data_IF_490628259010
#
_entry.id   IF_490628259010
#
_cell.length_a   1.000
_cell.length_b   1.000
_cell.length_c   1.000
_cell.angle_alpha   90.00
_cell.angle_beta   90.00
_cell.angle_gamma   90.00
#
_symmetry.space_group_name_H-M   'P 1'
#
loop_
_entity.id
_entity.type
_entity.pdbx_description
1 polymer ?
#
# COMPACT_ATOMS: atom_id res chain seq x y z
N UNK A 1 14.74 25.29 -19.48
CA UNK A 1 13.65 25.62 -18.04
C UNK A 1 12.93 24.77 -17.54
N UNK A 2 12.70 24.23 -18.28
CA UNK A 2 11.76 22.63 -17.64
C UNK A 2 12.38 22.16 -17.14
N UNK A 3 14.11 21.36 -16.89
CA UNK A 3 14.49 20.80 -16.31
C UNK A 3 14.96 21.22 -14.49
N UNK A 4 14.45 22.71 -14.41
CA UNK A 4 14.88 22.91 -13.00
C UNK A 4 14.11 22.84 -12.05
N UNK A 5 12.77 22.93 -12.65
CA UNK A 5 11.20 23.42 -11.74
C UNK A 5 10.49 21.45 -11.39
N UNK A 6 11.29 20.43 -12.13
CA UNK A 6 11.17 19.20 -11.50
C UNK A 6 12.19 19.06 -10.29
N UNK A 7 13.36 19.80 -10.23
CA UNK A 7 14.23 19.88 -8.66
C UNK A 7 13.69 20.93 -7.88
N UNK A 8 13.12 21.43 -7.97
CA UNK A 8 12.37 22.54 -6.97
C UNK A 8 11.41 21.52 -6.26
N UNK A 9 10.62 21.12 -6.78
CA UNK A 9 9.41 20.51 -6.31
C UNK A 9 9.63 19.02 -5.49
N UNK A 10 11.00 18.59 -5.61
CA UNK A 10 11.37 17.46 -4.81
C UNK A 10 12.32 18.13 -3.96
N UNK A 11 12.62 19.49 -3.05
CA UNK A 11 12.95 19.95 -2.46
C UNK A 11 11.95 20.36 -0.92
N UNK A 12 10.43 20.43 -1.59
CA UNK A 12 9.77 21.33 -0.50
C UNK A 12 8.90 19.49 0.54
N UNK A 13 9.45 18.72 0.08
CA UNK A 13 9.16 17.34 0.87
C UNK A 13 9.72 16.85 1.89
N UNK A 14 10.67 17.50 2.20
CA UNK A 14 11.19 17.25 3.71
C UNK A 14 10.70 18.01 4.67
N UNK A 15 9.77 18.43 4.93
CA UNK A 15 9.60 18.88 6.02
C UNK A 15 9.45 18.40 7.14
N UNK A 16 10.16 18.92 8.72
CA UNK A 16 9.95 17.58 9.63
C UNK A 16 8.91 17.05 10.42
N UNK A 17 8.64 16.24 10.23
CA UNK A 17 7.00 15.48 10.30
C UNK A 17 7.41 14.63 11.48
N UNK A 18 6.52 15.66 13.03
CA UNK A 18 6.42 15.32 14.04
C UNK A 18 5.38 13.88 14.25
N UNK A 19 6.28 12.93 15.22
CA UNK A 19 5.79 11.83 15.72
C UNK A 19 4.46 11.98 16.40
N UNK A 20 3.04 12.00 15.36
CA UNK A 20 2.07 11.83 15.93
C UNK A 20 1.55 10.56 16.12
N UNK A 21 0.42 9.65 17.16
CA UNK A 21 -0.12 8.62 16.68
C UNK A 21 -0.81 8.75 15.55
N UNK A 22 -0.85 8.17 14.41
CA UNK A 22 -1.34 7.61 13.56
C UNK A 22 -2.62 6.77 14.02
N UNK A 23 -3.54 7.88 13.52
CA UNK A 23 -5.72 6.90 13.29
C UNK A 23 -5.67 5.80 12.36
N UNK A 24 -5.21 6.24 11.19
CA UNK A 24 -5.52 5.41 10.16
C UNK A 24 -4.82 4.40 9.72
N UNK A 25 -3.90 3.90 10.48
CA UNK A 25 -2.75 2.30 10.52
C UNK A 25 -3.35 1.39 9.46
N UNK A 26 -4.69 0.83 9.30
CA UNK A 26 -5.23 0.11 8.13
C UNK A 26 -4.76 0.52 7.01
N UNK A 27 -4.60 1.72 6.65
CA UNK A 27 -3.92 1.86 5.28
C UNK A 27 -2.99 1.31 4.78
N UNK A 28 -1.71 0.78 5.99
CA UNK A 28 -0.73 0.06 5.63
C UNK A 28 -0.36 -1.33 5.67
N UNK A 29 -1.67 -1.84 6.07
CA UNK A 29 -2.26 -3.31 5.73
C UNK A 29 -1.72 -3.67 4.37
N UNK A 30 -1.86 -4.71 4.08
CA UNK A 30 -1.61 -5.26 3.11
C UNK A 30 -3.07 -6.09 2.27
N UNK A 31 -3.44 -5.13 1.43
CA UNK A 31 -5.07 -5.43 0.83
C UNK A 31 -5.04 -6.57 -0.10
N UNK A 32 -3.88 -7.03 -0.15
CA UNK A 32 -3.81 -8.00 -1.43
C UNK A 32 -3.20 -9.22 -0.75
N UNK A 33 -4.30 -10.36 -0.73
CA UNK A 33 -3.01 -11.81 -0.43
C UNK A 33 -1.96 -12.37 -1.11
N UNK A 34 -2.14 -11.38 -2.28
CA UNK A 34 -0.44 -11.60 -2.45
C UNK A 34 0.71 -10.77 -2.39
N UNK A 35 0.43 -9.66 -2.15
CA UNK A 35 1.11 -8.93 -1.61
C UNK A 35 1.36 -9.22 0.20
N UNK A 36 0.72 -9.45 0.68
CA UNK A 36 0.96 -9.96 1.97
C UNK A 36 1.97 -11.18 1.92
N UNK A 37 1.72 -12.37 0.97
CA UNK A 37 2.54 -13.25 0.79
C UNK A 37 4.03 -12.94 0.39
N UNK A 38 4.26 -11.99 -0.35
CA UNK A 38 5.38 -11.13 -0.70
C UNK A 38 5.97 -9.96 0.22
N UNK A 39 5.09 -10.33 1.32
CA UNK A 39 5.50 -9.22 2.74
C UNK A 39 5.47 -7.84 2.53
N UNK A 40 5.05 -7.53 1.63
CA UNK A 40 4.36 -6.07 1.07
C UNK A 40 5.04 -5.64 0.26
N UNK A 41 6.17 -6.67 -0.63
CA UNK A 41 7.01 -5.99 -1.38
C UNK A 41 6.59 -6.27 -2.48
N UNK A 42 5.58 -4.92 -3.23
CA UNK A 42 4.61 -4.58 -4.38
C UNK A 42 4.86 -3.38 -5.16
N UNK A 43 5.55 -2.36 -4.98
CA UNK A 43 5.19 -1.43 -5.64
C UNK A 43 5.30 -1.51 -7.07
N UNK A 44 6.74 -2.59 -7.17
CA UNK A 44 7.26 -2.44 -8.65
C UNK A 44 5.86 -3.93 -9.07
N UNK A 45 4.96 -3.96 -8.75
CA UNK A 45 4.03 -4.69 -9.45
C UNK A 45 3.45 -4.61 -10.91
N UNK A 46 3.11 -5.44 -11.45
CA UNK A 46 2.83 -4.66 -12.90
C UNK A 46 1.73 -5.61 -13.59
N UNK A 47 1.25 -6.40 -12.47
CA UNK A 47 0.28 -7.81 -13.04
C UNK A 47 -0.84 -8.28 -12.75
N UNK A 48 -1.05 -7.18 -11.57
CA UNK A 48 -2.44 -7.89 -10.48
C UNK A 48 -3.35 -6.41 -10.03
N UNK A 49 -4.22 -6.20 -10.28
CA UNK A 49 -5.09 -4.79 -10.41
C UNK A 49 -4.93 -4.32 -8.65
N UNK A 50 -4.65 -5.32 -7.61
CA UNK A 50 -4.09 -4.74 -6.35
C UNK A 50 -3.45 -3.90 -6.35
N UNK A 51 -2.53 -3.56 -7.39
CA UNK A 51 -1.06 -2.72 -7.31
C UNK A 51 -1.62 -1.34 -7.19
N UNK A 52 -2.94 -0.88 -7.39
CA UNK A 52 -3.40 0.58 -6.98
C UNK A 52 -3.24 0.83 -5.32
N UNK A 53 -3.52 -0.25 -4.73
CA UNK A 53 -2.99 0.15 -3.34
C UNK A 53 -1.26 0.34 -2.82
N UNK A 54 -0.47 -0.16 -3.72
CA UNK A 54 1.18 0.28 -3.59
C UNK A 54 1.41 1.05 -4.56
N UNK A 55 1.23 1.36 -6.13
CA UNK A 55 1.57 2.39 -7.14
C UNK A 55 0.74 2.02 -8.05
N UNK A 56 0.05 3.54 -7.72
CA UNK A 56 -1.06 4.09 -9.01
C UNK A 56 -0.50 3.82 -10.62
N UNK A 57 0.96 4.23 -10.73
CA UNK A 57 1.26 4.39 -11.80
C UNK A 57 1.34 2.29 -12.43
N UNK A 58 1.49 1.24 -11.71
CA UNK A 58 1.20 -0.22 -11.73
C UNK A 58 0.41 -0.09 -12.59
N UNK A 59 -1.12 -0.05 -12.57
CA UNK A 59 -2.07 0.04 -13.29
C UNK A 59 -2.63 0.06 -14.91
N UNK A 60 -1.52 1.27 -15.50
CA UNK A 60 -0.97 1.34 -16.77
C UNK A 60 -0.71 -0.03 -17.47
N UNK A 61 0.21 -1.02 -16.25
CA UNK A 61 0.38 -1.95 -17.46
C UNK A 61 0.07 -3.33 -17.34
N UNK A 62 -1.15 -3.22 -16.88
CA UNK A 62 -2.60 -4.10 -16.60
C UNK A 62 -2.80 -4.69 -18.39
N UNK A 63 -3.39 -5.89 -18.40
CA UNK A 63 -3.41 -6.45 -19.55
C UNK A 63 -5.76 -6.46 -18.92
N UNK A 64 -5.93 -6.01 -20.67
CA UNK A 64 -7.39 -6.30 -20.50
C UNK A 64 -7.98 -5.52 -19.03
N UNK A 65 -9.26 -5.50 -18.68
CA UNK A 65 -10.13 -5.41 -17.42
C UNK A 65 -10.02 -6.07 -15.82
N UNK A 66 -8.52 -6.18 -15.77
CA UNK A 66 -8.78 -6.97 -14.17
C UNK A 66 -9.41 -6.40 -13.13
N UNK A 67 -9.63 -7.45 -12.33
CA UNK A 67 -10.63 -7.16 -11.18
C UNK A 67 -9.98 -8.56 -10.17
N UNK A 68 -9.71 -7.53 -8.91
CA UNK A 68 -9.47 -8.63 -7.86
C UNK A 68 -10.24 -8.62 -6.65
N UNK A 69 -10.53 -9.38 -5.78
CA UNK A 69 -10.81 -9.60 -4.35
C UNK A 69 -10.35 -10.42 -3.44
N UNK A 70 -9.99 -9.68 -2.64
CA UNK A 70 -8.98 -10.20 -1.07
C UNK A 70 -9.87 -10.61 0.04
N UNK A 71 -9.57 -11.22 0.68
CA UNK A 71 -10.00 -11.69 1.54
C UNK A 71 -8.93 -12.27 2.86
N UNK A 72 -9.01 -11.10 4.40
CA UNK A 72 -7.83 -12.03 4.90
C UNK A 72 -8.36 -11.54 6.54
N UNK A 73 -8.57 -12.68 7.42
CA UNK A 73 -8.88 -13.53 8.35
C UNK A 73 -7.99 -13.45 9.46
N UNK A 74 -7.62 -12.02 9.82
CA UNK A 74 -6.64 -11.80 11.03
C UNK A 74 -6.86 -12.58 12.58
N UNK A 75 -6.00 -12.82 13.67
CA UNK A 75 -6.42 -13.00 14.60
C UNK A 75 -6.97 -12.21 15.36
N UNK A 76 -7.76 -12.47 16.30
CA UNK A 76 -8.91 -11.54 17.41
C UNK A 76 -10.17 -10.70 16.66
N UNK A 77 -10.95 -11.82 15.43
CA UNK A 77 -12.11 -11.43 14.57
C UNK A 77 -11.85 -10.48 13.58
N UNK A 78 -10.26 -10.10 13.18
CA UNK A 78 -10.19 -8.40 12.59
C UNK A 78 -10.19 -9.76 10.57
N UNK A 79 -10.90 -8.74 10.11
CA UNK A 79 -11.49 -9.02 9.01
C UNK A 79 -11.39 -8.17 8.00
N UNK A 80 -10.41 -8.10 7.22
CA UNK A 80 -9.91 -7.42 6.11
C UNK A 80 -10.21 -7.52 4.54
N UNK A 81 -11.02 -7.16 3.80
CA UNK A 81 -11.24 -7.49 2.54
C UNK A 81 -11.06 -6.11 1.83
N UNK A 82 -10.59 -6.21 0.29
CA UNK A 82 -10.42 -5.47 -0.73
C UNK A 82 -10.75 -6.00 -1.94
N UNK A 83 -11.30 -4.93 -2.61
CA UNK A 83 -12.08 -5.32 -4.17
C UNK A 83 -11.01 -3.79 -5.01
N UNK A 84 -10.44 -4.49 -5.96
CA UNK A 84 -10.20 -3.30 -6.93
C UNK A 84 -10.17 -3.90 -8.58
N UNK A 85 -10.55 -2.58 -9.33
CA UNK A 85 -10.96 -3.07 -11.06
C UNK A 85 -9.93 -1.67 -11.25
N UNK A 86 -9.72 -2.08 -12.86
CA UNK A 86 -9.56 -1.23 -13.88
C UNK A 86 -9.41 -1.61 -15.18
N UNK A 87 -9.79 -0.62 -15.35
CA UNK A 87 -10.04 -0.57 -17.40
C UNK A 87 -9.29 0.64 -17.84
N UNK A 88 -8.85 0.60 -19.11
CA UNK A 88 -8.07 1.02 -20.04
C UNK A 88 -9.22 1.96 -21.08
N UNK A 89 -9.21 3.57 -21.38
CA UNK A 89 -9.70 4.13 -22.34
C UNK A 89 -8.61 4.34 -23.07
N UNK A 90 -8.49 4.14 -24.63
CA UNK A 90 -8.08 4.37 -26.02
C UNK A 90 -8.20 5.59 -25.65
N UNK A 91 -6.53 6.10 -26.17
CA UNK A 91 -5.88 7.26 -26.20
C UNK A 91 -6.08 8.24 -25.06
N UNK A 92 -6.80 8.19 -23.72
CA UNK A 92 -6.70 8.76 -22.28
C UNK A 92 -5.82 8.17 -21.82
N UNK A 93 -5.84 6.80 -21.33
CA UNK A 93 -5.25 6.05 -20.18
C UNK A 93 -5.80 4.94 -19.15
N UNK A 94 -5.45 4.83 -18.12
CA UNK A 94 -6.20 3.35 -17.41
C UNK A 94 -6.79 4.21 -15.98
N UNK A 95 -7.77 3.86 -15.80
CA UNK A 95 -8.66 3.83 -14.57
C UNK A 95 -8.94 3.33 -14.04
N UNK A 96 -8.70 3.11 -12.69
CA UNK A 96 -8.70 1.82 -11.52
C UNK A 96 -10.10 2.65 -10.63
N UNK A 97 -11.00 1.97 -9.83
CA UNK A 97 -11.23 1.77 -8.88
C UNK A 97 -10.71 1.02 -7.54
N UNK A 98 -10.48 1.40 -6.22
CA UNK A 98 -10.45 0.19 -5.71
C UNK A 98 -11.09 0.45 -4.50
N UNK A 99 -11.76 -0.83 -3.37
CA UNK A 99 -12.15 -0.44 -1.70
C UNK A 99 -10.86 -1.48 -0.89
N UNK A 100 -10.97 -0.73 0.27
CA UNK A 100 -10.88 -1.54 1.60
C UNK A 100 -11.10 -1.42 2.74
N UNK A 101 -11.70 -2.71 3.44
CA UNK A 101 -12.86 -2.62 4.27
C UNK A 101 -11.63 -3.35 5.52
N UNK A 102 -11.56 -2.97 6.91
CA UNK A 102 -11.28 -3.68 7.84
C UNK A 102 -12.34 -3.49 8.85
N UNK A 103 -13.01 -4.98 9.30
CA UNK A 103 -13.68 -4.83 10.73
C UNK A 103 -12.50 -5.39 11.98
N UNK A 104 -12.26 -3.89 12.87
CA UNK A 104 -11.29 -4.82 14.09
C UNK A 104 -11.91 -5.50 15.28
N UNK A 105 -13.35 -6.00 14.76
CA UNK A 105 -14.01 -6.86 15.81
C UNK A 105 -14.99 -6.00 16.76
N UNK A 106 -15.24 -6.64 17.90
CA UNK A 106 -15.92 -6.05 19.09
C UNK A 106 -15.41 -5.66 20.44
N UNK A 107 -15.41 -4.91 20.89
CA UNK A 107 -14.90 -4.80 22.04
C UNK A 107 -15.70 -4.55 23.25
N UNK A 108 -15.15 -5.53 24.61
CA UNK A 108 -15.74 -4.72 25.94
C UNK A 108 -15.87 -3.09 26.33
N UNK A 109 -16.87 -2.28 26.18
CA UNK A 109 -16.71 -1.52 26.70
C UNK A 109 -16.61 -1.04 28.12
N UNK A 110 -15.79 0.10 28.63
CA UNK A 110 -15.51 -0.25 30.70
C UNK A 110 -15.90 1.21 30.73
N UNK A 111 -16.24 1.77 31.49
CA UNK A 111 -16.23 3.15 31.67
C UNK A 111 -14.89 3.73 32.56
N UNK A 112 -14.91 4.42 33.27
CA UNK A 112 -13.98 5.15 33.84
C UNK A 112 -13.39 4.61 35.37
N UNK A 113 -14.47 3.80 35.48
CA UNK A 113 -14.49 3.26 36.84
C UNK A 113 -14.19 1.61 36.52
N UNK A 114 -13.92 1.05 35.77
CA UNK A 114 -13.77 -0.14 34.84
C UNK A 114 -14.84 -0.98 35.15
N UNK A 115 -16.35 -0.64 35.11
CA UNK A 115 -17.33 -0.96 34.89
C UNK A 115 -17.84 -1.22 33.62
N UNK A 116 -18.57 -2.39 33.62
CA UNK A 116 -18.93 -3.16 31.88
C UNK A 116 -20.00 -2.38 31.59
N UNK A 117 -19.59 -1.73 30.18
CA UNK A 117 -21.23 -0.91 29.49
C UNK A 117 -21.00 -1.57 28.31
N UNK A 118 -21.89 -0.92 27.02
CA UNK A 118 -21.76 -1.73 26.34
C UNK A 118 -21.10 -2.33 25.23
N UNK A 119 -20.91 -3.23 24.23
CA UNK A 119 -19.43 -3.54 23.60
C UNK A 119 -19.76 -2.20 22.14
N UNK A 120 -18.80 -2.28 21.43
CA UNK A 120 -18.42 -1.40 20.53
C UNK A 120 -18.08 -2.04 19.42
N UNK A 121 -18.09 -1.84 18.42
CA UNK A 121 -17.26 -2.14 17.06
C UNK A 121 -16.81 -0.89 16.34
N UNK A 122 -15.61 -1.52 15.96
CA UNK A 122 -14.61 -0.74 14.91
C UNK A 122 -14.17 -1.16 13.87
N UNK A 123 -14.76 -0.03 12.73
CA UNK A 123 -14.44 -0.32 11.35
C UNK A 123 -13.90 0.83 10.75
N UNK A 124 -13.11 0.58 9.30
CA UNK A 124 -12.53 1.25 8.67
C UNK A 124 -12.46 1.23 7.36
N UNK A 125 -12.32 2.10 6.55
CA UNK A 125 -12.61 1.94 4.95
C UNK A 125 -11.70 2.57 4.38
N UNK A 126 -11.05 2.94 3.23
CA UNK A 126 -10.62 3.32 2.28
C UNK A 126 -11.43 3.27 0.77
N UNK A 127 -12.08 4.17 0.09
CA UNK A 127 -12.12 4.35 -1.57
C UNK A 127 -10.56 5.00 -2.14
N UNK A 128 -10.86 4.49 -3.30
CA UNK A 128 -9.63 4.94 -4.33
C UNK A 128 -10.45 4.81 -5.65
N UNK A 129 -9.98 6.30 -6.40
CA UNK A 129 -10.05 6.02 -7.59
C UNK A 129 -9.13 6.83 -8.41
N UNK A 130 -8.46 6.30 -9.37
CA UNK A 130 -6.60 6.09 -9.90
C UNK A 130 -6.92 6.68 -11.69
N UNK A 131 -5.57 7.12 -11.35
CA UNK A 131 -5.80 7.30 -13.24
C UNK A 131 -3.89 6.79 -13.19
N UNK A 132 -4.08 6.04 -14.27
CA UNK A 132 -2.25 6.08 -14.68
C UNK A 132 -2.03 6.25 -16.29
N UNK A 133 -0.61 6.25 -16.80
CA UNK A 133 -0.66 6.59 -18.02
C UNK A 133 0.83 6.97 -18.57
N UNK A 134 1.39 6.43 -19.64
CA UNK A 134 2.28 6.39 -20.09
C UNK A 134 2.95 7.96 -20.17
N UNK A 135 4.09 8.35 -19.64
CA UNK A 135 5.14 9.54 -19.38
C UNK A 135 5.94 9.42 -21.06
N UNK A 136 6.55 8.46 -20.45
CA UNK A 136 7.86 8.36 -22.32
C UNK A 136 7.89 6.33 -22.27
N UNK A 137 8.44 6.04 -23.28
CA UNK A 137 9.01 4.73 -23.57
C UNK A 137 9.21 3.85 -22.12
N UNK A 138 8.46 3.22 -21.97
CA UNK A 138 8.11 2.12 -20.66
C UNK A 138 8.05 3.14 -19.30
N UNK A 139 8.03 4.30 -19.01
CA UNK A 139 8.30 5.30 -17.93
C UNK A 139 6.97 5.76 -17.68
N UNK A 140 6.30 5.17 -16.56
CA UNK A 140 4.49 5.23 -16.34
C UNK A 140 4.62 6.48 -14.75
N UNK A 141 3.44 7.25 -14.79
CA UNK A 141 3.11 7.76 -13.87
C UNK A 141 1.35 7.58 -13.66
N UNK A 142 1.13 7.39 -12.05
CA UNK A 142 0.03 7.51 -12.08
C UNK A 142 -0.13 8.42 -10.63
N UNK A 143 -1.88 8.55 -10.36
CA UNK A 143 -2.64 8.79 -9.46
C UNK A 143 -3.94 8.71 -8.81
N UNK A 144 -3.76 8.49 -7.05
CA UNK A 144 -5.03 8.11 -7.10
C UNK A 144 -5.75 8.99 -5.98
N UNK A 145 -6.80 9.41 -5.67
CA UNK A 145 -7.33 10.00 -4.84
C UNK A 145 -7.78 9.07 -3.73
N UNK A 146 -8.51 9.35 -2.68
CA UNK A 146 -8.57 8.68 -1.62
C UNK A 146 -9.75 9.08 -0.59
N UNK A 147 -10.80 8.74 -0.23
CA UNK A 147 -11.72 8.66 1.10
C UNK A 147 -11.13 7.93 2.43
N UNK A 148 -11.40 8.25 2.96
CA UNK A 148 -10.74 7.36 4.15
C UNK A 148 -12.05 7.39 5.32
N UNK A 149 -12.51 6.43 6.01
CA UNK A 149 -13.78 6.68 6.98
C UNK A 149 -13.07 5.83 8.38
N UNK A 150 -13.30 6.20 9.18
CA UNK A 150 -12.70 5.13 10.41
C UNK A 150 -14.23 5.93 11.56
N UNK A 151 -14.27 4.33 11.98
CA UNK A 151 -15.64 4.51 12.86
C UNK A 151 -15.51 3.87 13.98
N UNK A 152 -15.74 4.29 15.47
CA UNK A 152 -15.26 3.83 16.81
C UNK A 152 -16.38 4.14 17.56
N UNK A 153 -17.33 3.22 17.74
CA UNK A 153 -18.52 2.91 18.74
C UNK A 153 -19.56 3.97 18.13
N UNK A 154 -19.81 5.61 18.86
CA UNK A 154 -20.72 6.37 18.05
C UNK A 154 -19.63 7.83 17.86
N UNK A 155 -18.65 7.71 17.50
CA UNK A 155 -17.39 8.39 17.28
C UNK A 155 -17.24 8.14 15.29
N UNK A 156 -16.91 9.20 14.62
CA UNK A 156 -16.44 9.17 13.31
C UNK A 156 -15.34 9.83 13.11
N UNK A 157 -14.04 9.10 12.20
CA UNK A 157 -13.37 10.60 11.48
C UNK A 157 -13.34 10.40 10.21
N UNK A 158 -13.10 10.85 9.38
CA UNK A 158 -12.76 10.78 7.75
C UNK A 158 -11.70 11.78 7.42
N UNK A 159 -11.15 11.37 6.66
CA UNK A 159 -9.65 12.02 5.57
C UNK A 159 -9.91 11.78 4.32
N UNK A 160 -9.00 12.74 3.86
CA UNK A 160 -8.62 12.20 1.98
C UNK A 160 -7.24 12.49 1.94
N UNK A 161 -6.78 11.79 0.85
CA UNK A 161 -5.70 11.92 0.40
C UNK A 161 -5.24 11.43 -0.60
N UNK A 162 -3.77 11.99 -1.09
CA UNK A 162 -3.86 11.47 -2.56
C UNK A 162 -2.55 10.51 -2.26
N UNK A 163 -2.41 9.57 -3.61
CA UNK A 163 -0.93 8.87 -3.91
C UNK A 163 -0.11 8.85 -5.03
N UNK A 164 0.64 9.23 -5.24
CA UNK A 164 1.05 9.26 -6.30
C UNK A 164 2.72 8.55 -6.93
N UNK A 165 2.80 7.71 -8.11
CA UNK A 165 3.38 6.82 -8.44
C UNK A 165 3.87 7.04 -9.44
N UNK A 166 5.34 6.19 -9.96
CA UNK A 166 6.02 6.26 -10.90
C UNK A 166 6.13 5.05 -11.09
N UNK A 167 6.49 4.30 -12.08
CA UNK A 167 6.74 3.02 -12.76
C UNK A 167 7.99 2.95 -13.82
N UNK A 168 8.90 2.79 -13.99
CA UNK A 168 10.00 2.31 -14.97
C UNK A 168 10.21 0.98 -15.37
N UNK A 169 10.09 0.14 -16.12
CA UNK A 169 10.41 -0.82 -16.87
C UNK A 169 11.17 -1.43 -17.49
N UNK A 170 12.13 -2.50 -17.78
CA UNK A 170 13.01 -2.68 -18.96
C UNK A 170 12.82 -4.26 -19.53
N UNK A 171 11.68 -4.14 -20.21
CA UNK A 171 10.80 -5.72 -20.75
C UNK A 171 12.27 -6.60 -20.62
N UNK A 172 13.14 -6.08 -21.97
CA UNK A 172 14.19 -7.02 -22.36
C UNK A 172 15.21 -7.83 -21.27
N UNK A 173 14.74 -7.03 -20.18
CA UNK A 173 16.18 -7.54 -19.03
C UNK A 173 14.85 -7.81 -17.98
N UNK A 174 13.87 -8.29 -18.09
CA UNK A 174 12.66 -8.54 -17.09
C UNK A 174 12.80 -7.63 -15.73
N UNK A 175 13.17 -6.25 -15.88
CA UNK A 175 13.52 -5.13 -14.51
C UNK A 175 12.02 -4.44 -14.46
N UNK A 176 11.68 -4.33 -13.05
CA UNK A 176 10.54 -3.17 -12.78
C UNK A 176 10.90 -2.42 -11.51
N UNK A 177 11.17 -0.97 -11.58
CA UNK A 177 10.77 -0.18 -11.04
C UNK A 177 10.00 0.54 -10.41
N UNK A 178 9.72 0.33 -9.04
CA UNK A 178 8.83 1.41 -9.02
C UNK A 178 8.76 2.18 -7.86
N UNK A 179 8.35 3.35 -7.32
CA UNK A 179 8.25 4.56 -6.78
C UNK A 179 6.74 5.10 -6.60
N UNK A 180 6.96 5.28 -5.24
CA UNK A 180 5.15 5.75 -4.82
C UNK A 180 5.83 6.43 -3.21
N UNK A 181 4.38 7.51 -3.39
CA UNK A 181 4.25 8.49 -2.39
C UNK A 181 2.85 8.00 -1.70
N UNK A 182 2.64 7.22 -0.68
CA UNK A 182 1.16 7.41 -0.27
C UNK A 182 0.66 8.09 0.91
N UNK A 183 -0.56 7.97 0.94
CA UNK A 183 -1.48 8.69 1.61
C UNK A 183 -1.04 10.07 2.15
N UNK A 184 -0.31 10.79 1.18
CA UNK A 184 -0.38 12.34 1.05
C UNK A 184 -1.73 13.39 1.07
N UNK A 185 -2.23 13.57 2.50
CA UNK A 185 -3.32 14.09 2.86
C UNK A 185 -3.44 14.69 4.31
N UNK A 186 -4.56 14.46 5.14
CA UNK A 186 -4.95 15.22 6.34
C UNK A 186 -6.64 14.60 6.51
N UNK A 187 -6.99 14.60 7.66
CA UNK A 187 -7.73 14.23 8.41
C UNK A 187 -9.01 15.86 8.22
N UNK A 188 -10.05 15.12 7.88
CA UNK A 188 -11.18 16.37 7.46
C UNK A 188 -12.28 16.57 8.97
N UNK A 189 -12.36 15.20 9.18
CA UNK A 189 -13.05 15.35 10.42
C UNK A 189 -12.68 14.41 11.84
N UNK A 190 -12.57 14.48 13.14
CA UNK A 190 -11.91 13.82 14.35
C UNK A 190 -12.80 13.79 15.35
N UNK A 191 -12.27 12.25 15.83
CA UNK A 191 -13.13 11.77 16.58
C UNK A 191 -13.20 12.79 18.22
N UNK A 192 -12.39 13.19 18.37
CA UNK A 192 -11.75 13.79 19.17
C UNK A 192 -11.53 15.80 19.05
N UNK A 193 -10.61 16.93 19.76
CA UNK A 193 -10.14 17.66 19.74
C UNK A 193 -8.93 17.58 18.91
N UNK A 194 -7.95 16.62 19.04
CA UNK A 194 -6.85 16.39 18.72
C UNK A 194 -7.18 15.68 16.89
N UNK A 195 -5.88 16.72 16.49
CA UNK A 195 -5.68 15.87 15.12
C UNK A 195 -4.72 15.07 14.80
N UNK A 196 -4.95 14.32 14.49
CA UNK A 196 -4.34 13.16 13.99
C UNK A 196 -3.83 13.10 12.00
N UNK A 197 -2.44 12.42 12.24
CA UNK A 197 -1.91 12.35 10.82
C UNK A 197 -1.99 11.49 10.63
N UNK A 198 -1.98 11.30 8.85
CA UNK A 198 -2.32 10.19 7.73
C UNK A 198 -0.92 9.07 8.37
N UNK A 199 -1.03 8.26 7.86
CA UNK A 199 0.89 7.21 7.94
C UNK A 199 0.94 7.56 6.65
N UNK A 200 1.69 8.74 6.24
CA UNK A 200 2.62 9.21 4.94
C UNK A 200 3.90 7.86 4.64
N UNK A 201 3.75 7.53 3.18
CA UNK A 201 4.86 6.52 3.21
C UNK A 201 5.77 7.20 1.91
N UNK A 202 6.85 7.05 2.25
CA UNK A 202 7.45 7.30 0.34
C UNK A 202 8.65 5.73 0.36
N UNK A 203 7.58 4.70 -0.87
CA UNK A 203 8.17 3.81 -0.93
C UNK A 203 9.37 3.60 -2.10
N UNK A 204 10.28 3.12 -2.28
CA UNK A 204 11.05 2.52 -3.49
C UNK A 204 10.88 1.23 -3.74
N UNK A 205 11.05 0.40 -4.73
CA UNK A 205 11.55 -1.18 -4.82
C UNK A 205 11.95 -1.30 -6.58
N UNK A 206 12.37 -3.02 -6.48
CA UNK A 206 12.61 -3.24 -7.74
C UNK A 206 12.10 -4.74 -7.39
N UNK A 207 11.59 -5.14 -9.06
CA UNK A 207 11.80 -6.53 -8.93
C UNK A 207 12.12 -7.02 -9.99
N UNK A 208 12.55 -8.28 -10.38
CA UNK A 208 13.14 -8.94 -11.51
C UNK A 208 12.92 -10.26 -11.75
N UNK A 209 12.27 -10.98 -12.83
CA UNK A 209 11.77 -12.00 -13.01
C UNK A 209 13.18 -12.75 -13.76
N UNK A 210 13.76 -14.14 -13.40
CA UNK A 210 14.60 -14.51 -13.68
C UNK A 210 14.06 -14.76 -15.19
N UNK A 211 15.59 -15.13 -15.89
CA UNK A 211 15.21 -15.49 -17.46
C UNK A 211 15.03 -17.59 -17.57
N UNK A 212 15.59 -17.54 -16.60
CA UNK A 212 15.87 -19.42 -16.65
C UNK A 212 15.40 -20.02 -15.91
N UNK A 213 14.55 -19.04 -14.96
CA UNK A 213 13.57 -19.85 -13.47
C UNK A 213 12.63 -19.04 -13.41
N UNK A 214 11.40 -19.67 -13.53
CA UNK A 214 10.21 -19.03 -13.03
C UNK A 214 9.89 -18.64 -11.52
N UNK A 215 10.89 -16.96 -11.62
CA UNK A 215 11.05 -17.40 -10.28
C UNK A 215 11.01 -15.45 -10.11
N UNK A 216 10.32 -14.70 -9.99
CA UNK A 216 10.43 -13.14 -10.05
C UNK A 216 10.39 -12.82 -8.05
N UNK A 217 12.05 -12.13 -8.03
CA UNK A 217 12.41 -11.37 -6.59
C UNK A 217 11.72 -10.06 -7.03
N UNK A 218 11.26 -9.43 -5.57
CA UNK A 218 11.31 -8.53 -5.37
C UNK A 218 11.53 -7.60 -4.09
N UNK A 219 11.92 -6.45 -3.97
CA UNK A 219 12.67 -5.72 -2.74
C UNK A 219 12.11 -4.15 -2.87
N UNK A 220 11.46 -3.94 -1.61
CA UNK A 220 10.75 -2.61 -0.97
C UNK A 220 11.56 -1.95 -0.10
N UNK A 221 11.94 -0.74 0.13
CA UNK A 221 11.97 -0.32 1.07
C UNK A 221 11.14 1.19 1.03
N UNK A 222 10.36 0.51 2.45
CA UNK A 222 8.85 1.72 2.85
C UNK A 222 9.71 2.84 4.23
N UNK A 223 8.69 3.37 4.51
CA UNK A 223 8.91 4.39 5.33
C UNK A 223 10.04 5.82 5.01
N UNK A 224 10.29 5.76 3.71
CA UNK A 224 11.84 6.73 3.70
C UNK A 224 11.75 7.89 3.76
N UNK A 225 10.18 8.39 4.02
CA UNK A 225 10.36 9.99 5.04
C UNK A 225 10.14 9.97 6.77
N UNK A 226 10.53 9.00 7.18
CA UNK A 226 10.49 9.12 8.05
C UNK A 226 11.89 9.36 8.82
N UNK A 227 12.15 10.58 9.67
CA UNK A 227 13.73 10.95 10.21
C UNK A 227 14.27 9.78 11.47
N UNK A 228 15.63 9.44 11.20
CA UNK A 228 15.81 8.43 11.84
C UNK A 228 17.53 9.30 11.81
N UNK A 229 18.11 9.11 13.25
CA UNK A 229 19.23 9.49 13.54
C UNK A 229 20.33 9.22 12.69
N UNK A 230 20.71 7.90 11.68
CA UNK A 230 21.30 7.86 11.21
C UNK A 230 20.58 7.36 9.70
N UNK A 231 20.94 8.09 8.45
CA UNK A 231 21.27 7.46 7.11
C UNK A 231 20.71 6.32 7.04
N UNK A 232 21.59 5.24 6.92
CA UNK A 232 21.27 3.83 6.79
C UNK A 232 20.27 3.39 7.85
N UNK A 233 19.30 4.10 8.80
CA UNK A 233 18.35 3.33 9.64
C UNK A 233 17.32 3.55 8.71
N UNK A 234 17.32 4.90 7.93
CA UNK A 234 15.94 5.09 6.43
C UNK A 234 15.97 3.74 5.74
N UNK A 235 16.82 2.68 5.30
CA UNK A 235 16.48 1.48 4.76
C UNK A 235 16.43 0.55 6.09
N UNK A 236 15.87 0.38 7.24
CA UNK A 236 15.31 -1.00 8.05
C UNK A 236 14.06 -1.33 7.38
N UNK A 237 13.27 -0.42 7.03
CA UNK A 237 11.54 -0.99 6.59
C UNK A 237 11.82 -1.47 5.37
N UNK A 238 12.66 -2.58 5.05
CA UNK A 238 12.56 -3.48 3.85
C UNK A 238 11.64 -4.59 3.73
N UNK A 239 11.21 -4.97 2.44
CA UNK A 239 10.37 -6.02 2.71
C UNK A 239 11.23 -6.90 1.03
N UNK A 240 10.84 -7.99 1.29
CA UNK A 240 11.66 -8.78 0.38
C UNK A 240 10.88 -10.00 0.08
N UNK A 241 10.31 -10.28 -1.28
CA UNK A 241 9.33 -11.02 -2.29
C UNK A 241 10.32 -11.91 -3.06
N UNK A 242 9.66 -12.97 -3.15
CA UNK A 242 9.92 -14.41 -4.13
C UNK A 242 9.19 -14.87 -4.42
N UNK A 243 8.43 -14.70 -5.90
CA UNK A 243 7.32 -15.55 -6.05
C UNK A 243 7.60 -16.75 -7.60
N UNK A 244 7.35 -17.98 -6.91
CA UNK A 244 7.87 -18.99 -7.91
C UNK A 244 6.28 -19.33 -8.61
N UNK A 245 6.76 -19.49 -9.76
CA UNK A 245 5.83 -20.00 -10.90
C UNK A 245 6.00 -21.70 -11.26
N UNK A 246 5.16 -22.15 -10.47
CA UNK A 246 4.97 -24.14 -10.39
C UNK A 246 4.62 -24.83 -11.57
N UNK A 247 3.71 -23.86 -12.03
CA UNK A 247 2.73 -23.66 -12.94
C UNK A 247 1.92 -22.37 -13.15
N UNK A 248 1.04 -23.10 -14.84
CA UNK A 248 0.18 -21.70 -14.79
C UNK A 248 -0.95 -21.07 -13.67
N UNK A 249 -1.68 -22.33 -12.88
CA UNK A 249 -2.52 -21.93 -12.13
C UNK A 249 -1.60 -21.94 -10.58
N UNK A 250 -0.53 -22.71 -10.16
CA UNK A 250 0.11 -22.84 -8.83
C UNK A 250 1.25 -21.93 -8.97
N UNK A 251 0.82 -20.89 -7.96
CA UNK A 251 2.58 -20.10 -7.45
C UNK A 251 2.67 -20.21 -6.06
N UNK A 252 4.17 -20.14 -5.76
CA UNK A 252 4.32 -20.13 -4.68
C UNK A 252 5.07 -18.88 -3.99
N UNK A 253 4.84 -18.31 -3.24
CA UNK A 253 5.32 -17.06 -2.56
C UNK A 253 5.84 -17.32 -1.27
N UNK A 254 6.81 -16.58 -1.28
CA UNK A 254 7.61 -16.33 -0.31
C UNK A 254 8.32 -14.74 0.24
N UNK A 255 7.33 -14.06 1.47
CA UNK A 255 7.89 -12.49 2.09
C UNK A 255 8.53 -12.61 3.29
N UNK A 256 9.52 -11.70 3.94
CA UNK A 256 10.12 -11.47 4.48
C UNK A 256 9.85 -9.76 4.64
N UNK A 257 9.18 -9.39 5.78
CA UNK A 257 9.29 -8.11 6.54
C UNK A 257 10.13 -8.03 7.35
N UNK A 258 11.16 -7.09 7.05
CA UNK A 258 12.15 -6.74 8.52
C UNK A 258 11.38 -5.89 9.80
N UNK A 259 10.47 -5.01 9.49
CA UNK A 259 10.07 -4.28 11.00
C UNK A 259 8.88 -4.96 11.49
N UNK A 260 7.95 -6.09 10.79
CA UNK A 260 7.01 -6.82 11.42
C UNK A 260 8.01 -8.24 11.94
N UNK A 261 9.23 -8.58 11.96
CA UNK A 261 9.85 -9.45 12.28
C UNK A 261 9.92 -8.69 14.05
N UNK A 262 10.47 -7.79 13.94
CA UNK A 262 11.01 -7.14 15.43
C UNK A 262 9.83 -6.92 15.83
N UNK A 263 8.55 -6.52 15.32
CA UNK A 263 7.37 -6.46 15.99
C UNK A 263 6.74 -7.76 16.74
N UNK A 264 6.26 -8.74 16.12
CA UNK A 264 6.17 -9.95 16.81
C UNK A 264 7.31 -11.30 16.31
N UNK A 265 8.58 -11.01 16.13
CA UNK A 265 9.76 -12.07 16.33
C UNK A 265 9.35 -13.12 15.39
N UNK A 266 8.58 -12.73 14.47
CA UNK A 266 8.18 -13.57 13.00
C UNK A 266 8.09 -12.93 12.19
N UNK A 267 9.14 -12.74 10.73
CA UNK A 267 8.96 -12.35 10.02
C UNK A 267 9.12 -12.78 8.72
N UNK A 268 8.85 -13.85 8.48
CA UNK A 268 8.09 -14.62 6.94
C UNK A 268 6.73 -15.03 7.16
N UNK A 269 6.66 -14.59 5.63
CA UNK A 269 5.14 -14.97 5.24
C UNK A 269 5.09 -15.67 4.28
N UNK A 270 4.67 -17.14 4.16
CA UNK A 270 4.37 -17.80 2.88
C UNK A 270 3.12 -17.89 2.61
N UNK A 271 2.69 -18.28 1.66
CA UNK A 271 1.68 -18.20 1.23
C UNK A 271 1.02 -19.41 -0.68
N UNK A 272 0.61 -19.74 -0.65
CA UNK A 272 0.16 -20.18 -1.78
C UNK A 272 -1.06 -19.76 -2.45
N UNK A 273 -0.82 -19.81 -3.86
CA UNK A 273 -2.35 -19.05 -4.32
C UNK A 273 -2.55 -20.11 -5.59
N UNK A 274 -3.37 -20.61 -5.54
CA UNK A 274 -4.29 -21.20 -7.06
C UNK A 274 -5.09 -20.31 -7.92
#
# INVERSE_FOLDING_TARGET
MKKVIFLSLFAFIFGSISYSQNTFEFLRLDGSARAAALGGSFVSNNDDADVIFYNPAGINLLEGNPASFSFVKHVMDINLASLSYSTEYDGIGRFGAAIKYINNGVFDGRDESGAATKEFGVNEMALLVGYANELDNNFYYGANAKFIYSGIESRSSTAIAVDLGLHYSIPDKNWYFGFAVLNLGGQLSRYYSTKEELPLDIVIGVSKSLENLPVRLSLDFHKLNQDRDDFAQRFRAFTVGAEFTLSKVIKLRLGYDNERRKEFKIGTTAGIAG
#
